data_IF_296725118661
#
_entry.id   IF_296725118661
#
_cell.length_a   1.000
_cell.length_b   1.000
_cell.length_c   1.000
_cell.angle_alpha   90.00
_cell.angle_beta   90.00
_cell.angle_gamma   90.00
#
_symmetry.space_group_name_H-M   'P 1'
#
loop_
_entity.id
_entity.type
_entity.pdbx_description
1 polymer ?
#
# COMPACT_ATOMS: atom_id res chain seq x y z
N UNK A 1 0.09 -0.48 -13.79
CA UNK A 1 -0.20 -0.22 -12.78
C UNK A 1 0.76 0.88 -12.04
N UNK A 2 0.08 1.81 -11.38
CA UNK A 2 0.69 3.19 -11.00
C UNK A 2 0.34 3.78 -9.20
N UNK A 3 1.13 4.89 -9.41
CA UNK A 3 1.01 5.59 -7.74
C UNK A 3 -0.18 6.71 -7.86
N UNK A 4 -0.58 6.76 -7.25
CA UNK A 4 -1.66 8.33 -6.93
C UNK A 4 -0.92 9.32 -7.01
N UNK A 5 -1.41 10.54 -7.85
CA UNK A 5 -0.46 11.91 -7.73
C UNK A 5 -0.87 12.62 -6.99
N UNK A 6 -0.32 13.43 -5.70
CA UNK A 6 -1.04 14.46 -4.94
C UNK A 6 -0.98 15.54 -5.66
N UNK A 7 -0.44 16.25 -6.64
CA UNK A 7 -0.63 17.58 -7.04
C UNK A 7 -0.88 17.51 -8.64
N UNK A 8 -0.65 18.14 -9.38
CA UNK A 8 -1.53 18.52 -10.95
C UNK A 8 0.18 19.00 -11.08
N UNK A 9 1.36 19.89 -10.75
CA UNK A 9 2.54 20.28 -11.27
C UNK A 9 3.64 19.47 -11.22
N UNK A 10 3.52 18.12 -10.83
CA UNK A 10 4.10 17.31 -11.17
C UNK A 10 4.85 16.58 -12.67
N UNK A 11 5.87 16.64 -12.93
CA UNK A 11 6.38 16.69 -14.41
C UNK A 11 6.10 14.97 -14.57
N UNK A 12 5.70 14.94 -15.55
CA UNK A 12 5.91 13.81 -16.65
C UNK A 12 7.04 12.88 -17.16
N UNK A 13 7.76 11.86 -16.52
CA UNK A 13 9.22 11.32 -17.00
C UNK A 13 8.94 10.61 -17.98
N UNK A 14 10.33 9.96 -18.91
CA UNK A 14 10.21 8.95 -19.93
C UNK A 14 9.52 7.76 -19.23
N UNK A 15 9.84 7.55 -17.92
CA UNK A 15 9.02 6.53 -17.41
C UNK A 15 7.91 6.62 -16.75
N UNK A 16 7.12 7.51 -17.39
CA UNK A 16 5.44 7.36 -17.27
C UNK A 16 5.13 6.80 -18.64
N UNK A 17 4.24 5.76 -18.52
CA UNK A 17 3.43 4.96 -19.89
C UNK A 17 2.17 5.20 -20.25
N UNK A 18 1.53 5.60 -18.90
CA UNK A 18 0.18 6.14 -18.82
C UNK A 18 -0.50 7.06 -17.77
N UNK A 19 -1.34 7.95 -17.95
CA UNK A 19 -2.03 8.48 -16.81
C UNK A 19 -3.64 8.30 -16.72
N UNK A 20 -4.01 7.85 -15.29
CA UNK A 20 -5.21 7.78 -15.59
C UNK A 20 -5.97 8.35 -14.93
N UNK A 21 -7.34 9.03 -15.36
CA UNK A 21 -7.87 10.56 -14.70
C UNK A 21 -9.27 9.76 -14.66
N UNK A 22 -9.82 9.87 -13.37
CA UNK A 22 -11.26 9.84 -12.69
C UNK A 22 -12.35 10.80 -13.05
N UNK A 23 -13.05 10.95 -13.46
CA UNK A 23 -13.96 11.80 -13.44
C UNK A 23 -14.78 12.22 -12.27
N UNK A 24 -14.80 11.47 -11.09
CA UNK A 24 -15.42 11.35 -9.81
C UNK A 24 -14.36 10.60 -9.18
N UNK A 25 -13.81 11.50 -7.93
CA UNK A 25 -12.69 10.51 -6.64
C UNK A 25 -13.30 10.07 -5.89
N UNK A 26 -13.64 8.40 -6.10
CA UNK A 26 -14.80 7.53 -5.15
C UNK A 26 -13.70 7.37 -3.40
N UNK A 27 -12.29 7.41 -4.44
CA UNK A 27 -11.45 7.37 -2.97
C UNK A 27 -11.22 8.59 -1.66
N UNK A 28 -11.63 9.82 -2.29
CA UNK A 28 -11.50 11.35 -1.45
C UNK A 28 -12.85 11.21 -0.78
N UNK A 29 -14.14 10.44 -1.01
CA UNK A 29 -15.63 10.69 -1.34
C UNK A 29 -15.55 9.66 0.47
N UNK A 30 -14.76 8.62 0.23
CA UNK A 30 -15.11 7.35 1.69
C UNK A 30 -13.83 7.54 2.63
N UNK A 31 -14.25 7.58 3.92
CA UNK A 31 -12.91 8.08 4.84
C UNK A 31 -12.66 6.33 4.94
N UNK A 32 -11.52 6.41 5.13
CA UNK A 32 -10.89 4.39 6.01
C UNK A 32 -11.65 4.62 7.11
N UNK A 33 -12.43 2.93 7.23
CA UNK A 33 -13.34 2.49 8.09
C UNK A 33 -12.32 1.12 8.87
N UNK A 34 -12.75 0.45 9.83
CA UNK A 34 -12.36 -0.29 9.91
C UNK A 34 -11.99 -2.08 9.66
N UNK A 35 -11.31 -2.67 9.28
CA UNK A 35 -11.65 -3.46 8.22
C UNK A 35 -12.30 -4.81 9.45
N UNK A 36 -13.24 -5.13 8.24
CA UNK A 36 -14.72 -6.17 8.31
C UNK A 36 -13.91 -7.23 7.94
N UNK A 37 -12.38 -7.82 7.45
CA UNK A 37 -12.11 -9.07 7.77
C UNK A 37 -12.29 -9.89 6.73
N UNK A 38 -12.65 -9.75 5.34
CA UNK A 38 -12.90 -10.03 4.05
C UNK A 38 -12.43 -10.53 3.39
N UNK A 39 -11.22 -10.51 3.51
CA UNK A 39 -10.14 -11.17 2.21
C UNK A 39 -9.68 -10.63 0.96
N UNK A 40 -10.66 -9.61 0.91
CA UNK A 40 -10.60 -9.56 -0.61
C UNK A 40 -8.93 -9.03 -1.41
N UNK A 41 -8.05 -8.15 -0.05
CA UNK A 41 -7.42 -7.89 -0.12
C UNK A 41 -6.28 -8.81 -0.35
N UNK A 42 -6.10 -10.17 0.27
CA UNK A 42 -5.17 -11.45 -0.43
C UNK A 42 -5.60 -11.56 -1.44
N UNK A 43 -6.79 -11.88 -2.08
CA UNK A 43 -7.13 -12.63 -3.38
C UNK A 43 -6.48 -11.53 -4.50
N UNK A 44 -6.32 -10.69 -4.58
CA UNK A 44 -5.81 -9.93 -5.54
C UNK A 44 -4.04 -9.32 -5.50
N UNK A 45 -4.30 -9.91 -3.74
CA UNK A 45 -2.15 -9.66 -4.10
C UNK A 45 -1.24 -10.54 -5.28
N UNK A 46 -1.11 -9.74 -5.85
CA UNK A 46 0.11 -10.58 -6.85
C UNK A 46 1.19 -10.58 -5.95
N UNK A 47 1.91 -10.27 -4.95
CA UNK A 47 2.83 -11.11 -4.23
C UNK A 47 2.09 -12.54 -2.95
N UNK A 48 1.00 -12.44 -3.06
CA UNK A 48 0.83 -13.40 -2.22
C UNK A 48 0.67 -13.26 -0.94
N UNK A 49 0.71 -12.27 -0.49
CA UNK A 49 1.56 -12.03 0.91
C UNK A 49 -0.34 -11.50 1.69
N UNK A 50 -0.33 -10.69 2.79
CA UNK A 50 -0.89 -10.59 4.12
C UNK A 50 -1.19 -9.51 4.12
N UNK A 51 -2.15 -8.61 3.23
CA UNK A 51 -1.38 -6.80 3.35
C UNK A 51 -2.49 -6.69 4.85
N UNK A 52 -3.60 -6.98 4.92
CA UNK A 52 -4.25 -6.52 5.95
C UNK A 52 -3.46 -6.80 7.68
N UNK A 53 -2.97 -7.96 7.75
CA UNK A 53 -2.21 -7.80 8.55
C UNK A 53 -0.86 -7.32 8.64
N UNK A 54 0.02 -7.32 7.66
CA UNK A 54 1.39 -6.63 7.47
C UNK A 54 1.15 -4.95 7.57
N UNK A 55 -0.24 -4.37 6.77
CA UNK A 55 -0.74 -2.82 7.67
C UNK A 55 -1.15 -2.81 9.40
N UNK A 56 -1.44 -3.85 9.84
CA UNK A 56 -1.51 -3.56 11.45
C UNK A 56 -0.32 -3.84 11.97
N UNK A 57 1.45 -4.37 11.73
CA UNK A 57 2.07 -4.38 12.03
C UNK A 57 2.94 -3.41 11.59
N UNK A 58 3.00 -2.86 10.77
CA UNK A 58 3.57 -1.88 9.95
C UNK A 58 2.90 -0.01 11.16
N UNK A 59 1.69 -0.39 11.53
CA UNK A 59 1.28 0.72 11.95
C UNK A 59 1.21 0.62 13.56
N UNK A 60 1.69 -0.66 14.31
CA UNK A 60 2.29 -1.32 15.51
C UNK A 60 3.65 -0.71 15.90
N UNK A 61 4.68 -0.67 14.08
CA UNK A 61 5.45 -0.50 14.42
C UNK A 61 6.50 -1.95 14.46
N UNK A 62 6.23 -2.92 14.49
CA UNK A 62 6.53 -4.42 14.83
C UNK A 62 7.38 -5.06 13.45
N UNK A 63 8.51 -4.66 13.49
CA UNK A 63 9.77 -4.88 12.27
C UNK A 63 9.95 -6.37 12.34
N UNK A 64 9.89 -6.93 13.09
CA UNK A 64 10.22 -8.60 13.48
C UNK A 64 9.39 -9.29 13.01
N UNK A 65 7.66 -9.18 13.34
CA UNK A 65 6.79 -9.77 12.51
C UNK A 65 6.29 -9.81 11.52
N UNK A 66 6.33 -8.01 10.74
CA UNK A 66 6.46 -7.81 9.05
C UNK A 66 7.62 -8.48 8.46
N UNK A 67 8.67 -8.79 8.92
CA UNK A 67 9.74 -9.88 8.04
C UNK A 67 9.10 -11.11 8.19
N UNK A 68 8.63 -11.79 9.68
CA UNK A 68 7.99 -12.92 9.60
C UNK A 68 7.36 -13.12 8.40
N UNK A 69 6.27 -12.28 8.03
CA UNK A 69 4.69 -12.52 7.12
C UNK A 69 5.35 -11.81 6.10
N UNK A 70 6.81 -12.53 5.56
CA UNK A 70 7.30 -11.86 3.84
C UNK A 70 6.54 -10.28 3.83
N UNK A 71 6.94 -9.35 4.65
CA UNK A 71 6.37 -8.12 4.00
C UNK A 71 7.20 -7.67 3.22
N UNK A 72 8.42 -7.36 3.19
CA UNK A 72 9.32 -7.26 2.66
C UNK A 72 9.35 -7.75 0.48
N UNK A 73 8.25 -8.60 0.23
CA UNK A 73 8.11 -8.91 -1.18
C UNK A 73 6.66 -7.75 -1.85
N UNK A 74 6.31 -7.09 -1.01
CA UNK A 74 5.67 -6.37 -1.21
C UNK A 74 5.95 -5.52 -2.43
N UNK A 75 5.07 -5.55 -3.91
CA UNK A 75 5.58 -4.92 -4.69
C UNK A 75 4.73 -3.18 -5.17
N UNK A 76 4.32 -2.68 -3.90
CA UNK A 76 4.23 -1.42 -3.97
C UNK A 76 2.89 -1.01 -5.23
N UNK A 77 2.40 -2.05 -5.46
CA UNK A 77 1.00 -2.01 -6.63
C UNK A 77 -0.16 -1.40 -6.43
N UNK A 78 -0.71 -1.24 -5.25
CA UNK A 78 -1.85 -0.56 -4.78
C UNK A 78 -3.34 -1.56 -4.80
N UNK A 79 -3.26 -2.52 -5.76
CA UNK A 79 -4.68 -3.58 -5.74
C UNK A 79 -5.16 -3.19 -4.27
N UNK A 80 -4.45 -3.91 -3.38
CA UNK A 80 -5.15 -4.09 -2.52
C UNK A 80 -5.60 -3.11 -1.33
N UNK A 81 -5.19 -1.84 -1.46
CA UNK A 81 -5.81 -0.70 -0.97
C UNK A 81 -7.20 -0.02 -2.26
N UNK A 82 -6.93 -0.26 -3.34
CA UNK A 82 -7.92 0.01 -4.30
C UNK A 82 -9.54 -0.69 -4.07
N UNK A 83 -8.81 -2.49 -3.89
CA UNK A 83 -10.38 -3.35 -3.81
C UNK A 83 -10.81 -3.08 -1.90
N UNK A 84 -10.12 -2.66 -1.14
CA UNK A 84 -10.80 -3.13 0.44
C UNK A 84 -11.88 -1.87 -0.11
N UNK A 85 -12.87 -3.05 0.66
CA UNK A 85 -14.35 -2.22 1.08
C UNK A 85 -14.12 -0.68 2.13
N UNK A 86 -13.21 -1.06 3.23
CA UNK A 86 -13.25 -0.37 4.29
C UNK A 86 -12.36 0.74 4.09
N UNK A 87 -12.12 1.01 2.78
CA UNK A 87 -11.00 2.22 1.74
C UNK A 87 -9.35 2.46 2.85
N UNK A 88 -8.83 1.47 3.54
CA UNK A 88 -7.52 1.49 4.34
C UNK A 88 -6.53 1.69 3.16
N UNK A 89 -5.38 2.22 3.56
CA UNK A 89 -4.76 2.78 3.06
C UNK A 89 -3.37 1.57 3.31
N UNK A 90 -3.39 0.54 2.91
CA UNK A 90 -2.52 -0.87 3.11
C UNK A 90 -1.44 -0.59 2.65
N UNK A 91 -1.30 -0.33 1.28
CA UNK A 91 -0.19 -0.15 0.51
C UNK A 91 1.14 0.82 1.09
N UNK A 92 -0.07 2.30 1.69
CA UNK A 92 0.85 3.34 2.24
C UNK A 92 1.76 2.58 3.88
N UNK A 93 1.00 2.36 4.16
CA UNK A 93 1.27 1.53 5.92
C UNK A 93 2.31 0.36 5.98
N UNK A 94 2.34 -0.60 4.63
CA UNK A 94 3.46 -0.99 4.11
C UNK A 94 5.08 -0.83 3.67
N UNK A 95 4.56 0.61 2.66
CA UNK A 95 5.54 0.67 1.95
C UNK A 95 6.67 1.76 2.94
N UNK A 96 5.66 2.16 4.36
CA UNK A 96 6.75 2.97 5.01
C UNK A 96 7.22 2.32 6.10
N UNK A 97 6.80 1.38 6.54
CA UNK A 97 7.50 -0.69 6.88
C UNK A 97 8.64 -0.51 6.75
N UNK A 98 8.45 -1.04 5.49
CA UNK A 98 9.60 -1.68 4.35
C UNK A 98 10.91 -0.42 4.22
N UNK A 99 10.15 1.38 4.06
CA UNK A 99 11.40 2.14 3.99
C UNK A 99 12.03 2.23 5.53
N UNK A 100 11.47 2.16 6.29
CA UNK A 100 12.07 2.46 8.05
C UNK A 100 12.82 1.12 7.86
N UNK A 101 12.68 -0.44 7.36
CA UNK A 101 13.57 -1.48 7.65
C UNK A 101 14.90 -1.48 7.03
N UNK A 102 14.95 -0.86 5.89
CA UNK A 102 16.14 -0.51 4.75
C UNK A 102 16.81 0.72 5.62
N UNK A 103 15.76 1.85 5.85
CA UNK A 103 16.98 2.49 7.05
C UNK A 103 17.91 2.01 7.98
N UNK A 104 17.09 1.37 8.92
CA UNK A 104 17.70 0.77 10.09
C UNK A 104 19.10 -0.18 9.38
N UNK A 105 18.93 -1.03 8.19
CA UNK A 105 19.74 -1.50 7.67
C UNK A 105 21.11 -0.88 7.17
N UNK A 106 20.84 0.24 6.77
CA UNK A 106 21.48 1.24 6.36
C UNK A 106 22.86 1.73 7.46
N UNK A 107 21.82 1.37 8.90
CA UNK A 107 22.80 2.40 10.29
C UNK A 107 23.85 1.50 10.71
N UNK A 108 23.59 0.18 10.57
CA UNK A 108 24.42 -0.63 10.82
C UNK A 108 25.60 -1.07 9.74
#
# INVERSE_FOLDING_TARGET
>A
MGIALYDLNIPVTKGTSALLCFTRDEVRENEPSNCINCGRCVSVCPGRIMPARLSVLAEHGDKEGFQALNGMECCECGCCSYICPAKRNLTQAIKSMRKEILADRRKK
#
